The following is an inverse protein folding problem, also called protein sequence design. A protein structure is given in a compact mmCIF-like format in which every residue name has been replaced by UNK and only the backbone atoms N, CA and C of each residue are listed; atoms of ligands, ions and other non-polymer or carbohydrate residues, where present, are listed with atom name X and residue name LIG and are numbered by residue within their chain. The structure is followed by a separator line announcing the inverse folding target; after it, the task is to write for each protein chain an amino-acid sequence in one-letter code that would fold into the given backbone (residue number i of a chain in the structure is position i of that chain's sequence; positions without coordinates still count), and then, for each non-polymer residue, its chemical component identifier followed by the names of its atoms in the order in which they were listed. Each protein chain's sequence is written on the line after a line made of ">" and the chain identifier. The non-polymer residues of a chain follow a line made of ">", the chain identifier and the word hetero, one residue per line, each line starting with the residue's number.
data_IF_053307129543
#
_entry.id   IF_053307129543
#
_cell.length_a   1.000
_cell.length_b   1.000
_cell.length_c   1.000
_cell.angle_alpha   90.00
_cell.angle_beta   90.00
_cell.angle_gamma   90.00
#
_symmetry.space_group_name_H-M   'P 1'
#
loop_
_entity.id
_entity.type
_entity.pdbx_description
1 polymer ?
#
# COMPACT_ATOMS: atom_id res chain seq x y z
N UNK A 1 -42.61 -3.28 17.84
CA UNK A 1 -41.60 -4.20 17.04
C UNK A 1 -40.22 -2.97 16.98
N UNK A 2 -39.39 -3.41 17.87
CA UNK A 2 -38.46 -2.79 18.08
C UNK A 2 -37.52 -2.42 16.58
N UNK A 3 -37.11 -1.33 16.35
CA UNK A 3 -36.65 -0.79 15.22
C UNK A 3 -34.97 -1.27 15.43
N UNK A 4 -34.57 -2.79 14.70
CA UNK A 4 -33.44 -2.55 14.65
C UNK A 4 -32.60 -1.65 13.55
N UNK A 5 -31.67 -1.20 14.36
CA UNK A 5 -31.10 -0.14 13.53
C UNK A 5 -29.75 -0.55 12.35
N UNK A 6 -29.56 -0.26 11.56
CA UNK A 6 -28.35 -0.96 10.20
C UNK A 6 -26.82 -0.56 11.20
N UNK A 7 -26.35 -1.95 11.49
CA UNK A 7 -24.97 -2.16 11.93
C UNK A 7 -24.07 -0.94 10.22
N UNK A 8 -23.10 -0.46 10.88
CA UNK A 8 -22.56 1.02 9.92
C UNK A 8 -21.96 -0.39 9.40
N UNK A 9 -21.36 -1.48 9.18
CA UNK A 9 -20.68 -2.46 8.20
C UNK A 9 -21.47 -2.39 7.18
N UNK A 10 -22.92 -2.83 7.11
CA UNK A 10 -23.95 -3.52 6.48
C UNK A 10 -23.83 -1.83 5.19
N UNK A 11 -23.70 -1.18 5.49
CA UNK A 11 -23.71 0.15 4.62
C UNK A 11 -22.16 1.09 4.48
N UNK A 12 -21.19 1.10 5.05
CA UNK A 12 -20.09 1.70 4.87
C UNK A 12 -19.40 1.05 3.25
N UNK A 13 -18.99 1.88 2.47
CA UNK A 13 -17.97 1.71 1.23
C UNK A 13 -17.27 1.95 0.95
N UNK A 14 -16.81 2.87 2.88
CA UNK A 14 -15.33 3.30 2.78
C UNK A 14 -14.38 2.29 2.93
N UNK A 15 -13.04 2.90 2.17
CA UNK A 15 -11.79 1.93 1.73
C UNK A 15 -11.51 1.88 3.37
N UNK A 16 -11.28 0.30 3.76
CA UNK A 16 -11.46 -0.09 4.90
C UNK A 16 -9.65 0.18 5.20
N UNK A 17 -8.81 0.50 6.89
CA UNK A 17 -8.22 0.43 7.27
C UNK A 17 -7.15 -0.36 6.89
N UNK A 18 -5.97 -0.14 5.80
CA UNK A 18 -4.72 -1.33 6.05
C UNK A 18 -4.34 -1.89 7.59
N UNK A 19 -4.48 -3.32 7.22
CA UNK A 19 -4.21 -4.37 8.23
C UNK A 19 -2.79 -4.65 7.84
N UNK A 20 -2.11 -4.71 8.97
CA UNK A 20 -0.81 -5.17 9.19
C UNK A 20 -0.01 -4.31 10.19
N UNK A 21 1.56 -4.58 10.26
CA UNK A 21 2.28 -3.93 10.93
C UNK A 21 3.00 -2.76 9.78
N UNK A 22 3.41 -1.88 10.30
CA UNK A 22 4.20 -0.48 9.55
C UNK A 22 5.87 -1.16 9.37
N UNK A 23 5.79 -1.31 8.32
CA UNK A 23 7.58 -1.86 8.26
C UNK A 23 7.96 -0.53 7.54
N UNK A 24 9.37 -0.11 7.92
CA UNK A 24 9.93 0.69 6.57
C UNK A 24 10.36 0.28 5.57
N UNK A 25 10.60 1.12 4.42
CA UNK A 25 11.03 0.38 2.71
C UNK A 25 12.68 -0.33 3.04
N UNK A 26 13.50 0.26 4.31
CA UNK A 26 14.57 -0.15 4.26
C UNK A 26 14.60 -1.38 4.43
N UNK A 27 13.73 -1.92 5.67
CA UNK A 27 13.69 -3.17 6.18
C UNK A 27 13.03 -4.41 4.80
N UNK A 28 12.58 -4.24 3.92
CA UNK A 28 11.97 -5.14 3.16
C UNK A 28 12.63 -4.73 1.34
N UNK A 29 13.60 -4.08 1.12
CA UNK A 29 14.43 -3.87 0.11
C UNK A 29 15.39 -5.45 -0.02
N UNK A 30 15.15 -6.02 -1.78
CA UNK A 30 15.46 -7.50 -1.89
C UNK A 30 14.98 -8.34 -1.00
N UNK A 31 14.00 -8.06 -0.58
CA UNK A 31 13.22 -9.14 -0.43
C UNK A 31 11.67 -9.17 -1.06
N UNK A 32 11.39 -11.02 -1.46
CA UNK A 32 10.47 -10.62 -2.64
C UNK A 32 8.83 -10.73 -1.28
N UNK A 33 8.22 -9.65 -2.02
CA UNK A 33 7.19 -9.54 -1.05
C UNK A 33 5.67 -10.00 -1.91
N UNK A 34 4.95 -10.12 -1.34
CA UNK A 34 3.61 -9.77 -2.69
C UNK A 34 2.77 -8.75 -2.09
N UNK A 35 2.14 -8.00 -3.25
CA UNK A 35 1.45 -6.80 -2.80
C UNK A 35 0.27 -7.31 -2.92
N UNK A 36 -0.13 -6.82 -2.20
CA UNK A 36 -2.29 -7.22 -2.11
C UNK A 36 -2.98 -5.98 -2.04
N UNK A 37 -2.33 -4.72 -1.83
CA UNK A 37 -2.86 -3.48 -1.85
C UNK A 37 -2.39 -2.61 -1.95
N UNK A 38 -3.14 -1.38 -2.34
CA UNK A 38 -2.25 0.34 -2.32
C UNK A 38 -2.97 1.17 -2.34
N UNK A 39 -2.81 2.39 -1.48
CA UNK A 39 -3.34 3.86 -1.79
C UNK A 39 -2.44 4.69 -1.89
N UNK A 40 -3.26 5.82 -2.50
CA UNK A 40 -2.26 6.84 -3.10
C UNK A 40 -3.04 8.34 -2.58
N UNK A 41 -2.16 9.00 -2.02
CA UNK A 41 -2.71 9.93 -1.30
C UNK A 41 -1.92 11.27 -1.76
N UNK A 42 -1.95 12.90 -1.12
CA UNK A 42 -1.55 13.79 -1.37
C UNK A 42 -0.85 14.19 0.30
N UNK A 43 0.42 14.25 0.28
CA UNK A 43 1.06 14.63 1.39
C UNK A 43 1.02 15.30 1.85
N UNK A 44 0.68 15.41 2.92
CA UNK A 44 0.55 16.74 4.02
C UNK A 44 1.73 16.99 4.92
N UNK A 45 2.63 16.34 4.17
CA UNK A 45 4.11 17.17 4.98
C UNK A 45 4.90 17.67 3.97
N UNK A 46 4.34 17.49 2.36
CA UNK A 46 5.40 17.79 1.29
C UNK A 46 3.88 18.67 0.18
N UNK A 47 3.81 19.74 0.43
CA UNK A 47 2.49 20.07 -0.77
C UNK A 47 2.79 20.03 -2.44
N UNK A 48 1.74 19.65 -2.94
CA UNK A 48 2.35 19.03 -4.27
C UNK A 48 2.77 17.90 -4.23
N UNK A 49 2.72 16.66 -3.77
CA UNK A 49 4.15 15.70 -3.87
C UNK A 49 2.31 14.71 -3.13
N UNK A 50 2.53 13.75 -4.03
CA UNK A 50 2.12 12.68 -3.29
C UNK A 50 3.03 11.32 -2.80
N UNK A 51 2.04 10.47 -1.87
CA UNK A 51 2.90 9.07 -1.10
C UNK A 51 1.75 7.53 -1.54
N UNK A 52 2.26 6.68 -1.69
CA UNK A 52 1.72 5.39 -1.61
C UNK A 52 1.79 4.89 -0.20
N UNK A 53 0.71 4.18 0.19
CA UNK A 53 0.86 3.17 1.28
C UNK A 53 0.73 1.63 0.11
N UNK A 54 1.63 0.76 0.48
CA UNK A 54 1.71 -0.49 -0.16
C UNK A 54 0.89 -1.15 1.09
N UNK A 55 0.06 -1.67 1.06
CA UNK A 55 -0.25 -3.25 1.88
C UNK A 55 0.56 -4.74 1.32
N UNK A 56 1.25 -5.25 1.52
CA UNK A 56 2.00 -6.68 1.39
C UNK A 56 1.84 -7.61 2.77
N UNK A 57 2.24 -8.62 1.79
CA UNK A 57 2.74 -10.33 2.42
C UNK A 57 4.01 -10.54 2.34
N UNK A 58 4.81 -10.66 3.44
CA UNK A 58 5.95 -11.14 4.08
C UNK A 58 5.87 -12.12 4.64
N UNK A 59 6.63 -13.41 4.70
CA UNK A 59 6.62 -14.66 5.71
C UNK A 59 5.49 -14.40 6.28
N UNK A 60 3.88 -14.70 5.01
CA UNK A 60 3.12 -14.72 5.39
C UNK A 60 2.13 -14.20 6.49
N UNK A 61 2.85 -13.09 6.92
CA UNK A 61 2.07 -12.13 7.64
C UNK A 61 2.10 -10.72 6.59
N UNK A 62 0.87 -9.74 6.92
CA UNK A 62 0.57 -8.47 6.16
C UNK A 62 0.96 -7.64 7.10
N UNK A 63 1.39 -6.67 6.43
CA UNK A 63 2.50 -5.44 6.71
C UNK A 63 2.19 -4.38 5.65
N UNK A 64 2.61 -3.24 5.96
CA UNK A 64 2.25 -1.92 5.50
C UNK A 64 3.33 -1.02 4.95
N UNK A 65 3.85 -0.36 3.78
CA UNK A 65 5.09 0.81 4.21
C UNK A 65 4.45 1.70 3.40
N UNK A 66 5.13 2.64 3.77
CA UNK A 66 4.73 4.41 3.39
C UNK A 66 5.76 4.74 2.34
N UNK A 67 5.65 4.98 1.17
CA UNK A 67 6.72 5.83 0.60
C UNK A 67 6.63 7.05 -0.66
N UNK A 68 6.92 7.82 -0.64
CA UNK A 68 6.65 9.03 -1.30
C UNK A 68 7.51 9.04 -2.76
N UNK A 69 7.86 7.54 -3.29
CA UNK A 69 8.68 7.31 -4.62
C UNK A 69 7.92 7.64 -5.65
N UNK A 70 8.01 8.04 -6.64
CA UNK A 70 7.31 8.79 -7.52
C UNK A 70 7.51 7.27 -8.82
N UNK A 71 8.54 6.41 -8.77
CA UNK A 71 8.79 5.75 -9.56
C UNK A 71 7.63 4.80 -8.73
N UNK A 72 7.46 4.49 -7.77
CA UNK A 72 6.77 3.50 -6.80
C UNK A 72 4.62 3.33 -7.55
N UNK A 73 5.28 4.83 -7.14
CA UNK A 73 3.45 5.56 -7.96
C UNK A 73 3.05 5.21 -9.03
N UNK A 74 4.40 5.42 -10.05
CA UNK A 74 3.69 5.49 -11.44
C UNK A 74 3.18 3.87 -11.72
N UNK A 75 4.19 2.74 -11.56
CA UNK A 75 4.18 1.77 -11.79
C UNK A 75 3.07 0.91 -10.76
N UNK A 76 2.88 1.36 -9.89
CA UNK A 76 1.44 1.18 -9.27
C UNK A 76 -0.18 1.68 -10.01
N UNK A 77 -0.08 2.96 -10.29
CA UNK A 77 -0.68 3.07 -11.44
C UNK A 77 -0.73 2.58 -12.40
N UNK A 78 -0.14 2.00 -12.91
CA UNK A 78 0.07 1.49 -13.99
C UNK A 78 -0.25 0.06 -14.06
N UNK A 79 0.38 -0.67 -13.43
CA UNK A 79 0.12 -2.23 -13.53
C UNK A 79 -1.33 -2.48 -12.52
N UNK A 80 -1.62 -1.41 -11.23
CA UNK A 80 -2.70 -2.06 -10.67
C UNK A 80 -3.74 -3.10 -10.75
N UNK A 81 -3.93 -3.19 -11.97
CA UNK A 81 -4.91 -4.29 -12.07
C UNK A 81 -4.21 -6.16 -11.83
N UNK A 82 -2.90 -5.75 -11.86
CA UNK A 82 -2.68 -7.33 -12.12
C UNK A 82 -2.43 -7.66 -10.37
N UNK A 83 -2.61 -6.82 -9.23
CA UNK A 83 -2.68 -6.79 -7.90
C UNK A 83 -3.76 -8.24 -7.60
N UNK A 84 -3.09 -9.44 -7.12
CA UNK A 84 -2.13 -9.62 -6.54
C UNK A 84 -0.94 -10.29 -7.27
N UNK A 85 0.66 -9.10 -6.66
CA UNK A 85 1.07 -10.07 -7.58
C UNK A 85 2.29 -9.95 -6.79
N UNK A 86 3.78 -10.94 -6.75
CA UNK A 86 4.88 -10.59 -6.66
C UNK A 86 5.95 -10.13 -7.32
N UNK A 87 6.69 -9.59 -6.09
CA UNK A 87 7.42 -8.23 -6.83
C UNK A 87 8.75 -8.29 -5.91
N UNK A 88 10.09 -7.50 -6.32
CA UNK A 88 10.94 -7.03 -5.14
C UNK A 88 10.56 -5.59 -4.94
N UNK A 89 11.25 -5.13 -4.10
CA UNK A 89 11.53 -3.44 -4.33
C UNK A 89 13.27 -3.78 -4.32
N UNK A 90 13.87 -2.41 -4.91
CA UNK A 90 15.06 -2.41 -5.19
C UNK A 90 15.34 -0.86 -5.08
N UNK A 91 16.85 -0.93 -4.49
CA UNK A 91 16.69 0.88 -4.53
C UNK A 91 18.40 0.99 -5.48
N UNK A 92 18.10 1.74 -6.67
CA UNK A 92 19.29 1.99 -7.51
C UNK A 92 18.72 3.75 -7.17
N UNK A 93 20.52 3.60 -6.67
CA UNK A 93 21.36 5.18 -6.52
C UNK A 93 20.40 5.75 -5.54
N UNK A 94 19.09 6.39 -6.03
CA UNK A 94 18.40 7.68 -5.07
C UNK A 94 16.75 7.40 -5.50
N UNK A 95 16.66 6.06 -6.16
CA UNK A 95 15.17 5.58 -6.47
C UNK A 95 14.76 4.42 -6.09
N UNK A 96 13.64 4.07 -5.35
CA UNK A 96 12.92 3.00 -5.49
C UNK A 96 12.40 2.45 -6.06
N UNK A 97 12.71 1.07 -7.19
CA UNK A 97 11.73 0.31 -8.43
C UNK A 97 11.04 -1.09 -7.85
N UNK A 98 9.83 -1.21 -8.67
CA UNK A 98 9.52 -2.59 -8.25
C UNK A 98 10.65 -3.35 -9.71
N UNK A 99 11.01 -4.72 -9.17
CA UNK A 99 11.38 -5.74 -10.36
C UNK A 99 10.66 -7.09 -10.02
#
# INVERSE_FOLDING_TARGET
>A
MEKEYPHFSDFAEESKPFKGEKKKIEDILGKEILIIDFRIKESKQRIGTKYITLQFMLNNETYITFTGSNILIEQMNKYSENIPFHTTIEKIHKYYTFT
#
